data_IF_178083607895
#
_entry.id   IF_178083607895
#
_cell.length_a   1.000
_cell.length_b   1.000
_cell.length_c   1.000
_cell.angle_alpha   90.00
_cell.angle_beta   90.00
_cell.angle_gamma   90.00
#
_symmetry.space_group_name_H-M   'P 1'
#
loop_
_entity.id
_entity.type
_entity.pdbx_description
1 polymer ?
#
# COMPACT_ATOMS: atom_id res chain seq x y z
N UNK A 1 6.34 -19.10 8.31
CA UNK A 1 7.06 -18.01 8.72
C UNK A 1 7.75 -16.97 8.48
N UNK A 2 7.98 -15.80 9.57
CA UNK A 2 7.69 -14.83 8.99
C UNK A 2 9.08 -13.88 8.51
N UNK A 3 9.03 -12.87 7.82
CA UNK A 3 9.98 -12.28 7.21
C UNK A 3 10.64 -10.93 8.35
N UNK A 4 11.98 -11.43 8.97
CA UNK A 4 12.53 -10.13 9.75
C UNK A 4 13.82 -9.43 8.56
N UNK A 5 13.73 -8.26 8.41
CA UNK A 5 14.94 -7.85 8.23
C UNK A 5 15.42 -6.31 9.20
N UNK A 6 16.52 -6.50 9.48
CA UNK A 6 17.59 -5.37 10.20
C UNK A 6 18.82 -5.01 9.11
N UNK A 7 18.95 -3.61 9.11
CA UNK A 7 19.47 -3.28 8.55
C UNK A 7 19.95 -1.75 8.68
N UNK A 8 21.03 -0.79 8.03
CA UNK A 8 21.25 -0.02 8.37
C UNK A 8 20.50 0.58 7.49
N UNK A 9 20.06 0.42 5.90
CA UNK A 9 20.30 1.48 4.83
C UNK A 9 19.05 0.15 4.00
N UNK A 10 17.93 0.30 3.80
CA UNK A 10 17.37 -0.93 2.85
C UNK A 10 16.31 -0.48 1.53
N UNK A 11 17.50 -0.70 0.54
CA UNK A 11 17.06 -0.92 -0.88
C UNK A 11 16.51 -1.73 -1.27
N UNK A 12 15.54 -1.54 -2.14
CA UNK A 12 14.41 -2.68 -3.44
C UNK A 12 14.03 -1.92 -4.47
N UNK A 13 14.39 -2.67 -5.58
CA UNK A 13 14.33 -1.91 -6.83
C UNK A 13 14.14 -2.44 -8.03
N UNK A 14 13.80 -2.09 -9.46
CA UNK A 14 14.02 -3.01 -10.60
C UNK A 14 13.33 -4.06 -10.26
N UNK A 15 12.01 -3.63 -9.47
CA UNK A 15 11.14 -5.40 -10.25
C UNK A 15 11.44 -6.17 -8.87
N UNK A 16 12.46 -6.18 -7.78
CA UNK A 16 12.95 -6.90 -7.04
C UNK A 16 11.15 -6.86 -5.73
N UNK A 17 11.10 -7.74 -5.46
CA UNK A 17 10.04 -8.14 -4.09
C UNK A 17 10.80 -8.96 -2.79
N UNK A 18 9.90 -8.41 -1.84
CA UNK A 18 10.05 -8.79 -0.42
C UNK A 18 8.75 -9.49 0.04
N UNK A 19 8.20 -10.43 0.17
CA UNK A 19 7.03 -11.15 -0.13
C UNK A 19 6.30 -12.47 0.58
N UNK A 20 5.35 -12.55 1.18
CA UNK A 20 4.73 -13.63 2.14
C UNK A 20 3.84 -13.47 0.86
N UNK A 21 3.36 -15.20 1.01
CA UNK A 21 2.58 -15.52 -0.29
C UNK A 21 1.84 -16.51 0.65
N UNK A 22 0.48 -16.51 0.84
CA UNK A 22 0.00 -18.07 1.49
C UNK A 22 -1.73 -18.49 0.47
N UNK A 23 -1.59 -19.37 -0.03
CA UNK A 23 -2.39 -20.03 -1.24
C UNK A 23 -3.83 -21.15 -0.40
N UNK A 24 -2.94 -21.34 0.99
CA UNK A 24 -3.31 -22.59 2.03
C UNK A 24 -4.37 -22.47 2.98
N UNK A 25 -4.49 -22.82 3.66
CA UNK A 25 -5.28 -22.66 4.99
C UNK A 25 -4.83 -21.89 6.28
N UNK A 26 -3.72 -21.33 6.13
CA UNK A 26 -2.95 -20.39 6.64
C UNK A 26 -2.95 -19.11 6.48
N UNK A 27 -2.94 -18.22 7.15
CA UNK A 27 -2.91 -16.25 7.10
C UNK A 27 -1.08 -16.10 6.50
N UNK A 28 -1.14 -15.46 5.94
CA UNK A 28 0.28 -14.98 4.86
C UNK A 28 0.80 -14.68 6.19
N UNK A 29 2.41 -14.82 6.32
CA UNK A 29 3.38 -14.28 6.99
C UNK A 29 3.69 -12.83 7.84
N UNK A 30 3.97 -12.73 8.63
CA UNK A 30 4.09 -11.02 8.79
C UNK A 30 5.68 -10.98 8.08
N UNK A 31 5.74 -9.61 7.83
CA UNK A 31 7.06 -8.85 7.73
C UNK A 31 7.44 -7.42 8.59
N UNK A 32 8.40 -7.94 9.06
CA UNK A 32 8.92 -6.74 9.86
C UNK A 32 10.25 -6.12 9.72
N UNK A 33 10.29 -4.70 9.09
CA UNK A 33 11.83 -4.40 8.61
C UNK A 33 11.86 -3.35 9.95
N UNK A 34 13.01 -3.59 10.45
CA UNK A 34 13.87 -2.27 11.24
C UNK A 34 15.15 -1.53 10.11
N UNK A 35 15.20 -0.58 9.87
CA UNK A 35 15.84 0.04 8.73
C UNK A 35 16.61 1.23 10.14
N UNK A 36 17.89 1.49 10.11
CA UNK A 36 17.92 2.40 10.89
C UNK A 36 18.10 3.79 10.66
N UNK A 37 18.29 4.13 9.38
CA UNK A 37 18.46 5.14 8.26
C UNK A 37 17.45 5.36 7.59
N UNK A 38 17.24 4.53 6.60
CA UNK A 38 16.56 4.28 5.16
C UNK A 38 16.28 3.11 4.51
N UNK A 39 14.41 3.49 4.29
CA UNK A 39 13.98 2.30 3.14
C UNK A 39 13.79 3.23 2.04
N UNK A 40 14.25 2.60 0.76
CA UNK A 40 13.91 2.72 -0.72
C UNK A 40 13.66 1.87 -1.32
N UNK A 41 12.28 2.10 -2.01
CA UNK A 41 11.80 1.36 -3.05
C UNK A 41 11.18 2.38 -4.50
N UNK A 42 11.94 1.41 -5.19
CA UNK A 42 12.02 2.33 -6.38
C UNK A 42 12.28 1.20 -7.96
N UNK A 43 11.20 2.28 -8.98
CA UNK A 43 11.42 1.54 -10.02
C UNK A 43 10.68 0.21 -10.33
N UNK A 44 10.43 0.12 -11.81
CA UNK A 44 10.12 -1.86 -12.36
C UNK A 44 10.84 -2.31 -12.85
N UNK A 45 10.57 -3.76 -13.28
CA UNK A 45 11.25 -4.62 -14.15
C UNK A 45 11.61 -3.79 -15.20
N UNK A 46 12.20 -3.87 -15.80
CA UNK A 46 12.39 -3.44 -17.25
C UNK A 46 12.35 -4.27 -18.15
N UNK A 47 12.24 -5.39 -18.28
CA UNK A 47 11.79 -7.14 -19.06
C UNK A 47 10.08 -7.28 -19.00
N UNK A 48 9.44 -7.77 -17.59
CA UNK A 48 8.45 -8.14 -17.25
C UNK A 48 7.28 -7.54 -16.75
N UNK A 49 7.80 -5.87 -16.52
CA UNK A 49 6.92 -5.00 -15.75
C UNK A 49 6.59 -5.25 -14.36
N UNK A 50 7.44 -6.10 -13.43
CA UNK A 50 6.77 -6.48 -12.23
C UNK A 50 7.25 -5.37 -11.67
N UNK A 51 6.75 -4.66 -10.61
CA UNK A 51 6.52 -3.57 -9.82
C UNK A 51 7.65 -4.16 -8.50
N UNK A 52 8.38 -2.99 -8.20
CA UNK A 52 9.27 -2.96 -6.69
C UNK A 52 8.29 -3.00 -5.81
N UNK A 53 8.41 -4.56 -4.80
CA UNK A 53 7.52 -4.24 -3.50
C UNK A 53 7.98 -4.72 -2.42
N UNK A 54 7.30 -4.49 -1.33
CA UNK A 54 7.02 -5.02 0.24
C UNK A 54 5.76 -5.54 0.36
N UNK A 55 5.16 -7.14 0.08
CA UNK A 55 4.11 -7.06 -0.12
C UNK A 55 3.82 -8.66 0.74
N UNK A 56 2.42 -8.53 1.35
CA UNK A 56 2.46 -9.67 1.97
C UNK A 56 0.72 -9.97 1.57
N UNK A 57 0.60 -11.43 0.71
CA UNK A 57 -0.38 -12.05 -0.11
C UNK A 57 -1.44 -13.39 0.33
N UNK A 58 -2.53 -12.97 0.87
CA UNK A 58 -3.42 -13.76 1.15
C UNK A 58 -4.48 -14.35 -0.18
N UNK A 59 -4.40 -15.48 -0.40
CA UNK A 59 -5.39 -16.02 -1.78
C UNK A 59 -6.51 -16.30 -1.22
N UNK A 60 -7.46 -16.66 -1.68
CA UNK A 60 -8.55 -17.61 -1.27
C UNK A 60 -9.37 -16.78 -0.13
N UNK A 61 -9.59 -17.63 0.91
CA UNK A 61 -10.16 -17.36 2.32
C UNK A 61 -9.16 -17.60 3.49
N UNK A 62 -7.89 -16.81 3.20
CA UNK A 62 -6.85 -16.53 3.78
C UNK A 62 -6.29 -15.12 4.02
N UNK A 63 -5.68 -14.14 5.42
CA UNK A 63 -5.80 -13.32 5.19
C UNK A 63 -4.35 -13.36 5.42
N UNK A 64 -4.18 -11.52 4.53
CA UNK A 64 -3.27 -11.23 4.34
C UNK A 64 -2.03 -11.26 5.81
N UNK A 65 -0.69 -11.06 5.32
CA UNK A 65 -0.07 -10.77 6.88
C UNK A 65 0.10 -9.62 7.39
N UNK A 66 0.82 -9.20 8.00
CA UNK A 66 0.91 -8.06 8.48
C UNK A 66 2.27 -7.14 8.25
N UNK A 67 2.19 -5.94 7.80
CA UNK A 67 3.76 -5.73 7.86
C UNK A 67 3.82 -4.50 8.64
N UNK A 68 5.33 -4.83 9.18
CA UNK A 68 5.78 -3.40 10.03
C UNK A 68 7.05 -2.88 9.88
N UNK A 69 7.15 -1.83 9.41
CA UNK A 69 8.33 -0.96 8.42
C UNK A 69 8.42 0.08 9.97
N UNK A 70 10.19 0.40 10.77
CA UNK A 70 10.39 0.90 11.14
C UNK A 70 12.15 1.77 10.66
N UNK A 71 11.90 3.01 10.46
CA UNK A 71 13.17 3.59 10.09
C UNK A 71 13.16 5.44 10.01
N UNK A 72 14.25 5.92 9.79
CA UNK A 72 13.96 7.25 9.71
C UNK A 72 13.51 8.10 8.45
N UNK A 73 13.94 7.45 7.34
CA UNK A 73 13.57 7.67 5.74
C UNK A 73 12.89 6.43 5.42
N UNK A 74 11.46 6.96 4.76
CA UNK A 74 10.86 6.11 3.74
C UNK A 74 10.42 6.49 2.35
N UNK A 75 11.41 6.19 1.37
CA UNK A 75 10.76 6.41 -0.03
C UNK A 75 10.17 5.78 -0.88
N UNK A 76 8.92 6.06 -1.67
CA UNK A 76 8.26 4.73 -2.18
C UNK A 76 8.05 5.59 -3.54
N UNK A 77 9.10 5.13 -4.59
CA UNK A 77 9.06 5.99 -6.05
C UNK A 77 8.45 4.83 -7.08
N UNK A 78 8.12 5.57 -8.70
CA UNK A 78 8.55 5.08 -9.96
C UNK A 78 7.32 3.71 -10.16
N UNK A 79 6.22 3.74 -9.21
CA UNK A 79 4.90 2.63 -9.02
C UNK A 79 5.69 1.52 -8.19
N UNK A 80 6.67 1.67 -7.30
CA UNK A 80 6.55 0.95 -6.17
C UNK A 80 5.19 0.65 -5.07
N UNK A 81 5.24 -0.76 -4.62
CA UNK A 81 4.33 -0.60 -3.29
C UNK A 81 4.72 -1.67 -1.81
N UNK A 82 4.22 -0.58 -1.05
CA UNK A 82 4.10 -1.24 0.20
C UNK A 82 2.75 -1.73 0.58
N UNK A 83 2.33 -3.11 0.61
CA UNK A 83 0.89 -3.52 0.05
C UNK A 83 0.75 -5.03 1.03
N UNK A 84 -0.58 -5.11 2.05
CA UNK A 84 -0.83 -6.02 2.65
C UNK A 84 -2.68 -5.95 1.90
N UNK A 85 -2.34 -7.29 0.98
CA UNK A 85 -3.49 -7.78 0.68
C UNK A 85 -4.10 -8.81 0.58
N UNK A 86 -5.63 -8.87 0.41
CA UNK A 86 -6.34 -10.39 0.47
C UNK A 86 -6.44 -10.34 -1.25
N UNK A 87 -6.49 -11.17 -1.65
CA UNK A 87 -6.79 -11.53 -3.33
C UNK A 87 -7.81 -12.66 -3.64
N UNK A 88 -9.07 -12.53 -3.50
CA UNK A 88 -9.95 -13.28 -3.65
C UNK A 88 -10.51 -13.96 -2.42
N UNK A 89 -11.80 -14.37 -2.69
CA UNK A 89 -12.09 -14.86 -1.44
C UNK A 89 -12.68 -13.94 -0.15
N UNK A 90 -12.93 -14.59 1.03
CA UNK A 90 -13.20 -13.93 1.67
C UNK A 90 -11.74 -13.34 3.04
N UNK A 91 -10.81 -14.15 2.97
CA UNK A 91 -9.58 -13.10 3.53
C UNK A 91 -9.54 -11.92 3.67
N UNK A 92 -9.12 -11.45 4.87
CA UNK A 92 -9.24 -9.87 5.00
C UNK A 92 -7.62 -9.10 4.59
N UNK A 93 -7.77 -8.21 4.57
CA UNK A 93 -6.21 -7.76 4.12
C UNK A 93 -5.80 -7.80 5.35
N UNK A 94 -4.02 -7.54 5.44
CA UNK A 94 -3.39 -7.48 6.80
C UNK A 94 -3.13 -6.04 7.22
N UNK A 95 -2.83 -6.08 8.54
CA UNK A 95 -2.36 -4.42 9.23
C UNK A 95 -1.23 -3.65 8.27
N UNK A 96 -0.84 -2.37 8.42
CA UNK A 96 0.42 -2.50 7.84
C UNK A 96 0.37 -0.66 8.56
N UNK A 97 1.62 -0.99 9.30
CA UNK A 97 2.18 -0.01 10.47
C UNK A 97 3.57 0.30 9.88
N UNK A 98 3.37 1.93 9.26
CA UNK A 98 5.19 2.59 9.46
C UNK A 98 4.91 3.50 10.26
N UNK A 99 6.30 3.24 10.79
CA UNK A 99 7.06 4.45 11.27
C UNK A 99 8.12 5.08 11.20
N UNK A 100 8.09 6.20 10.24
CA UNK A 100 9.50 6.93 9.99
C UNK A 100 9.41 7.72 10.33
N UNK A 101 10.67 8.21 11.68
CA UNK A 101 10.60 9.52 12.11
C UNK A 101 11.22 11.04 11.66
N UNK A 102 11.57 10.59 10.27
CA UNK A 102 11.82 12.18 10.03
C UNK A 102 10.97 12.06 8.82
N UNK A 103 11.06 11.45 7.49
CA UNK A 103 9.93 11.39 6.36
C UNK A 103 9.36 10.57 5.93
N UNK A 104 8.04 10.32 4.92
CA UNK A 104 7.50 9.45 3.93
C UNK A 104 7.67 10.33 2.75
N UNK A 105 8.16 9.85 1.93
CA UNK A 105 7.78 10.02 0.48
C UNK A 105 7.26 9.11 -0.27
N UNK A 106 5.54 8.93 -0.79
CA UNK A 106 4.91 8.23 -1.52
C UNK A 106 5.09 9.30 -3.22
N UNK A 107 6.14 8.80 -4.18
CA UNK A 107 6.01 9.94 -5.12
C UNK A 107 5.74 8.88 -6.57
N UNK A 108 4.93 9.57 -7.41
CA UNK A 108 4.90 9.41 -9.38
C UNK A 108 4.18 7.96 -8.96
N UNK A 109 4.11 7.99 -10.51
CA UNK A 109 3.42 6.52 -11.11
C UNK A 109 4.86 5.82 -11.83
N UNK A 110 4.41 4.54 -12.21
CA UNK A 110 5.53 4.05 -13.47
C UNK A 110 5.39 4.80 -14.68
N UNK A 111 6.24 4.67 -15.07
CA UNK A 111 5.89 5.47 -16.55
C UNK A 111 5.60 4.45 -17.34
N UNK A 112 5.88 2.89 -17.73
CA UNK A 112 5.20 2.39 -18.66
C UNK A 112 3.73 1.74 -18.20
N UNK A 113 3.25 1.26 -16.91
CA UNK A 113 1.95 0.76 -16.61
C UNK A 113 1.50 1.56 -16.06
N UNK A 114 1.69 2.87 -15.49
CA UNK A 114 0.67 4.11 -14.83
C UNK A 114 0.41 3.75 -13.84
N UNK A 115 1.01 2.49 -13.11
CA UNK A 115 0.56 1.91 -11.93
C UNK A 115 0.84 3.07 -11.29
N UNK A 116 0.60 3.56 -9.81
CA UNK A 116 0.84 4.74 -8.66
C UNK A 116 1.57 4.07 -8.16
N UNK A 117 2.66 4.23 -7.18
CA UNK A 117 3.59 4.12 -6.00
C UNK A 117 2.68 4.07 -5.19
N UNK A 118 2.04 3.10 -4.44
CA UNK A 118 1.52 2.94 -3.16
C UNK A 118 1.84 2.15 -1.87
N UNK A 119 1.47 2.42 -0.94
CA UNK A 119 1.39 2.58 0.27
C UNK A 119 -0.05 2.05 0.74
N UNK A 120 -0.36 0.71 0.95
CA UNK A 120 -1.73 0.41 1.22
C UNK A 120 -2.04 -1.39 2.35
N UNK A 121 -3.27 -0.97 2.12
CA UNK A 121 -3.78 -2.50 3.12
C UNK A 121 -5.48 -2.88 2.14
N UNK A 122 -5.68 -3.26 1.10
CA UNK A 122 -6.40 -3.34 0.40
C UNK A 122 -7.13 -4.60 0.68
N UNK A 123 -8.44 -4.88 0.15
CA UNK A 123 -8.94 -6.49 -0.49
C UNK A 123 -9.30 -6.43 -1.70
N UNK A 124 -9.12 -6.89 -2.12
CA UNK A 124 -10.03 -7.64 -3.70
C UNK A 124 -10.72 -8.77 -3.42
N UNK A 125 -11.21 -9.40 -2.95
CA UNK A 125 -11.77 -10.64 -2.31
C UNK A 125 -13.20 -9.61 -1.55
N UNK A 126 -14.09 -10.85 -0.92
CA UNK A 126 -14.66 -10.68 -0.24
C UNK A 126 -15.00 -9.97 1.19
N UNK A 127 -13.58 -10.44 1.85
CA UNK A 127 -13.18 -10.09 3.24
C UNK A 127 -12.92 -8.26 3.30
N UNK A 128 -12.88 -8.43 4.42
CA UNK A 128 -12.36 -6.50 4.72
C UNK A 128 -11.31 -6.30 4.37
N UNK A 129 -10.76 -4.83 4.10
CA UNK A 129 -9.54 -4.06 4.06
C UNK A 129 -8.67 -4.36 5.62
N UNK A 130 -7.47 -4.55 5.44
CA UNK A 130 -6.62 -3.68 6.56
C UNK A 130 -6.32 -2.60 7.41
N UNK A 131 -6.54 -2.45 8.35
CA UNK A 131 -6.32 -0.81 8.57
C UNK A 131 -4.60 -0.61 8.10
N UNK A 132 -4.40 0.66 7.75
CA UNK A 132 -3.30 1.55 7.96
C UNK A 132 -3.27 2.75 8.71
N UNK A 133 -2.14 2.68 9.00
CA UNK A 133 -1.52 3.57 10.74
C UNK A 133 0.25 4.04 9.72
N UNK A 134 0.32 5.30 10.08
CA UNK A 134 1.09 5.96 9.59
C UNK A 134 1.60 7.02 10.33
N UNK A 135 3.11 7.31 10.85
CA UNK A 135 3.61 7.61 12.17
C UNK A 135 5.00 8.68 11.07
N UNK A 136 4.65 9.72 11.44
CA UNK A 136 6.33 10.27 10.78
C UNK A 136 6.27 12.19 11.24
N UNK A 137 7.49 12.71 10.75
CA UNK A 137 7.49 14.00 10.96
C UNK A 137 6.82 14.68 9.74
N UNK A 138 7.12 14.64 8.39
CA UNK A 138 6.71 14.67 7.46
C UNK A 138 6.14 13.81 6.47
N UNK A 139 4.79 13.93 5.88
CA UNK A 139 4.32 13.49 4.77
C UNK A 139 4.16 13.97 3.39
N UNK A 140 4.65 13.28 2.00
CA UNK A 140 4.80 13.76 1.15
C UNK A 140 3.77 12.55 0.01
N UNK A 141 2.59 13.11 -0.52
CA UNK A 141 2.54 12.28 -1.37
C UNK A 141 1.37 12.82 -2.13
N UNK A 142 2.66 12.62 -3.60
CA UNK A 142 2.87 13.22 -4.92
C UNK A 142 2.82 12.47 -6.56
N UNK A 143 2.32 13.42 -7.34
CA UNK A 143 2.54 12.29 -8.79
C UNK A 143 1.69 11.44 -8.97
N UNK A 144 0.68 11.58 -8.67
CA UNK A 144 -0.27 10.50 -8.75
C UNK A 144 -0.34 9.35 -7.27
N UNK A 145 0.44 9.04 -7.11
CA UNK A 145 0.24 8.42 -5.62
C UNK A 145 -0.65 8.46 -4.91
N UNK A 146 0.03 6.80 -4.16
CA UNK A 146 -1.28 6.93 -2.72
C UNK A 146 -1.05 6.23 -1.63
N UNK A 147 -2.06 6.31 -0.64
CA UNK A 147 -2.32 5.56 0.83
C UNK A 147 -3.66 5.56 0.63
N UNK A 148 -4.08 3.93 0.69
CA UNK A 148 -5.08 3.01 0.17
C UNK A 148 -5.31 2.00 1.08
N UNK A 149 -6.56 2.20 2.08
CA UNK A 149 -7.24 0.93 2.58
C UNK A 149 -8.41 0.33 2.37
N UNK A 150 -8.83 0.20 0.70
CA UNK A 150 -10.09 -0.08 0.26
C UNK A 150 -10.55 -1.29 0.20
N UNK A 151 -11.43 -1.14 -0.42
CA UNK A 151 -12.04 -2.75 -0.41
C UNK A 151 -12.71 -2.54 -2.44
N UNK A 152 -13.06 -3.76 -2.74
CA UNK A 152 -13.62 -3.98 -4.02
C UNK A 152 -14.20 -5.03 -4.47
N UNK A 153 -14.90 -5.27 -3.43
CA UNK A 153 -16.16 -6.14 -2.90
C UNK A 153 -17.25 -6.51 -2.26
N UNK A 154 -17.51 -7.33 -1.63
CA UNK A 154 -18.35 -6.96 -0.36
C UNK A 154 -17.68 -7.03 1.12
N UNK A 155 -16.63 -6.89 1.33
CA UNK A 155 -15.99 -6.43 2.33
C UNK A 155 -15.96 -5.46 2.86
N UNK A 156 -15.93 -4.50 3.60
CA UNK A 156 -15.53 -3.46 4.02
C UNK A 156 -14.26 -2.81 3.78
N UNK A 157 -14.16 -1.40 3.72
CA UNK A 157 -12.65 -0.65 3.40
C UNK A 157 -11.92 -0.76 4.72
N UNK A 158 -10.90 -0.77 5.42
CA UNK A 158 -10.07 -0.26 6.08
C UNK A 158 -9.36 0.75 6.24
N UNK A 159 -9.33 1.25 7.80
CA UNK A 159 -9.04 2.37 7.73
C UNK A 159 -8.17 3.31 7.73
N UNK A 160 -7.96 4.30 7.94
CA UNK A 160 -6.18 4.79 7.39
C UNK A 160 -6.23 6.18 8.27
N UNK A 161 -4.88 5.91 9.48
CA UNK A 161 -4.42 6.94 10.20
C UNK A 161 -3.16 7.53 9.93
N UNK A 162 -3.32 8.53 10.06
CA UNK A 162 -1.59 9.66 9.32
C UNK A 162 -1.73 10.70 10.38
N UNK A 163 -0.63 10.15 11.06
CA UNK A 163 -0.20 11.08 12.43
C UNK A 163 1.28 11.95 12.03
N UNK A 164 1.48 13.20 11.42
CA UNK A 164 2.54 13.69 11.35
C UNK A 164 2.81 15.16 12.07
N UNK A 165 3.82 14.88 12.54
CA UNK A 165 4.17 15.95 13.57
C UNK A 165 4.38 16.91 13.06
N UNK A 166 5.26 17.94 11.90
CA UNK A 166 4.91 18.61 11.25
C UNK A 166 4.27 19.19 10.03
N UNK A 167 4.33 18.88 9.08
CA UNK A 167 3.51 18.62 7.95
C UNK A 167 2.84 17.32 7.22
N UNK A 168 1.82 17.67 6.37
CA UNK A 168 1.65 16.80 5.17
C UNK A 168 1.21 17.82 3.80
N UNK A 169 1.84 16.89 2.92
CA UNK A 169 1.47 17.30 1.44
C UNK A 169 0.47 16.32 0.72
N UNK A 170 -0.37 16.16 0.05
CA UNK A 170 -1.19 15.55 -0.80
C UNK A 170 -1.22 16.71 -2.35
N UNK A 171 -0.45 16.21 -2.94
CA UNK A 171 -0.26 17.14 -4.39
C UNK A 171 -0.11 16.71 -5.80
N UNK A 172 -0.85 17.47 -6.47
CA UNK A 172 -0.53 16.82 -8.11
C UNK A 172 -0.43 15.63 -8.81
N UNK A 173 -0.90 15.36 -10.31
CA UNK A 173 -0.48 14.22 -10.87
C UNK A 173 0.81 14.31 -11.57
N UNK A 174 1.13 13.36 -12.05
CA UNK A 174 2.24 13.29 -13.29
C UNK A 174 1.47 13.64 -14.17
N UNK A 175 2.57 14.85 -14.92
CA UNK A 175 1.94 15.30 -16.28
C UNK A 175 1.42 14.15 -17.22
N UNK A 176 2.07 12.83 -17.60
CA UNK A 176 1.84 11.84 -18.15
C UNK A 176 0.64 11.07 -17.09
N UNK A 177 0.39 11.06 -16.06
CA UNK A 177 -0.14 9.92 -15.56
C UNK A 177 -1.49 10.66 -15.51
N UNK A 178 -2.72 9.55 -15.74
CA UNK A 178 -4.28 9.43 -15.31
C UNK A 178 -4.40 9.99 -13.65
N UNK A 179 -3.87 9.38 -12.74
CA UNK A 179 -3.81 9.27 -11.38
C UNK A 179 -3.33 10.56 -11.00
N UNK A 180 -4.51 10.53 -9.65
CA UNK A 180 -4.14 11.98 -9.29
C UNK A 180 -3.63 11.86 -7.34
N UNK A 181 -3.07 12.36 -6.98
CA UNK A 181 -2.35 12.01 -5.54
C UNK A 181 -3.56 12.07 -4.86
N UNK A 182 -3.11 10.81 -3.84
CA UNK A 182 -4.95 10.34 -2.96
C UNK A 182 -4.14 9.81 -1.87
N UNK A 183 -5.43 9.98 -0.34
CA UNK A 183 -5.59 9.01 0.20
C UNK A 183 -7.11 8.92 0.64
N UNK A 184 -7.12 7.00 0.98
CA UNK A 184 -8.52 6.88 0.44
C UNK A 184 -8.56 5.53 1.34
N UNK A 185 -9.87 5.58 1.65
CA UNK A 185 -10.06 4.67 2.22
C UNK A 185 -11.91 4.18 1.69
N UNK A 186 -12.16 3.77 0.74
CA UNK A 186 -13.33 3.31 -0.18
C UNK A 186 -13.94 1.93 -0.17
N UNK A 187 -14.94 1.94 -0.58
CA UNK A 187 -15.50 1.17 -1.23
C UNK A 187 -15.63 1.50 -2.94
N UNK A 188 -14.41 0.95 -3.69
CA UNK A 188 -14.39 1.36 -5.03
C UNK A 188 -14.38 0.11 -6.24
N UNK A 189 -14.85 0.85 -7.33
CA UNK A 189 -15.07 -0.19 -8.37
C UNK A 189 -13.60 -0.23 -9.24
N UNK A 190 -13.49 -1.07 -9.39
CA UNK A 190 -12.45 -1.71 -10.56
C UNK A 190 -12.29 -1.30 -11.73
N UNK A 191 -11.69 -1.11 -13.01
CA UNK A 191 -11.75 -1.72 -14.38
C UNK A 191 -12.60 -2.65 -14.69
N UNK A 192 -13.49 -3.13 -15.36
CA UNK A 192 -14.48 -4.32 -16.00
C UNK A 192 -13.49 -5.22 -16.32
N UNK A 193 -12.24 -5.38 -16.96
CA UNK A 193 -11.41 -6.39 -17.37
C UNK A 193 -11.08 -7.03 -16.36
N UNK A 194 -10.80 -6.08 -15.31
CA UNK A 194 -9.62 -7.01 -13.76
C UNK A 194 -10.98 -7.35 -13.18
N UNK A 195 -11.93 -6.72 -12.88
CA UNK A 195 -13.39 -7.15 -12.61
C UNK A 195 -13.83 -8.38 -12.90
N UNK A 196 -13.51 -8.50 -14.37
CA UNK A 196 -13.88 -9.90 -14.81
C UNK A 196 -13.00 -10.94 -14.51
N UNK A 197 -11.80 -10.93 -14.24
CA UNK A 197 -10.72 -11.73 -14.04
C UNK A 197 -10.97 -12.02 -12.80
N UNK A 198 -11.38 -11.38 -11.73
CA UNK A 198 -11.90 -11.87 -9.94
C UNK A 198 -12.51 -11.88 -9.73
N UNK A 199 -13.92 -12.09 -10.69
CA UNK A 199 -15.05 -12.39 -10.35
C UNK A 199 -15.97 -11.35 -9.76
N UNK A 200 -15.32 -9.96 -9.77
CA UNK A 200 -15.58 -8.95 -8.52
C UNK A 200 -17.35 -8.35 -9.14
N UNK A 201 -17.97 -8.10 -7.99
CA UNK A 201 -19.18 -7.52 -8.60
C UNK A 201 -19.30 -6.11 -9.29
N UNK A 202 -20.44 -5.66 -9.87
CA UNK A 202 -20.10 -4.15 -10.88
C UNK A 202 -20.09 -3.25 -10.02
N UNK A 203 -20.50 -3.25 -8.56
CA UNK A 203 -20.31 -2.50 -7.81
C UNK A 203 -19.99 -3.06 -6.38
N UNK A 204 -19.07 -2.34 -5.37
CA UNK A 204 -18.89 -3.18 -4.36
C UNK A 204 -20.38 -2.59 -3.16
N UNK A 205 -20.00 -3.92 -2.67
CA UNK A 205 -21.39 -3.70 -1.67
C UNK A 205 -20.78 -2.94 -0.12
N UNK A 206 -19.80 -3.69 -0.05
CA UNK A 206 -19.03 -3.28 1.50
C UNK A 206 -19.06 -1.25 1.95
N UNK A 207 -19.01 -1.32 2.86
CA UNK A 207 -18.51 0.30 3.66
C UNK A 207 -17.05 0.77 3.20
N UNK A 208 -17.18 1.64 2.98
CA UNK A 208 -16.22 2.76 3.34
C UNK A 208 -15.51 2.70 4.65
N UNK A 209 -14.19 3.03 4.55
CA UNK A 209 -13.44 3.44 5.89
C UNK A 209 -13.62 5.04 6.12
N UNK A 210 -12.72 4.76 7.07
CA UNK A 210 -12.53 6.58 8.01
C UNK A 210 -11.54 6.78 7.56
N UNK A 211 -10.60 7.84 7.10
CA UNK A 211 -9.28 8.44 6.95
C UNK A 211 -9.21 9.61 8.01
N UNK A 212 -8.55 9.49 8.84
CA UNK A 212 -8.04 10.39 10.07
C UNK A 212 -6.51 11.15 9.66
N UNK A 213 -6.89 12.33 9.79
CA UNK A 213 -5.37 12.94 9.57
C UNK A 213 -4.83 14.00 10.65
N UNK A 214 -3.64 13.78 11.46
CA UNK A 214 -3.33 14.35 12.79
C UNK A 214 -1.99 15.32 12.35
N UNK A 215 -2.07 16.30 11.79
CA UNK A 215 -0.83 17.36 11.42
C UNK A 215 -1.05 19.01 11.82
N UNK A 216 -0.31 19.42 12.47
CA UNK A 216 -0.29 21.30 12.39
C UNK A 216 -0.68 21.65 10.90
N UNK A 217 0.35 21.17 9.86
CA UNK A 217 0.06 22.14 8.66
C UNK A 217 -0.42 20.91 7.32
N UNK A 218 -1.35 21.06 6.88
CA UNK A 218 -1.82 19.83 5.56
C UNK A 218 -2.41 21.23 4.38
N UNK A 219 -1.35 20.15 3.07
CA UNK A 219 -1.59 20.91 1.96
C UNK A 219 -2.05 20.31 1.18
N UNK A 220 -3.26 20.14 0.54
CA UNK A 220 -3.96 19.72 -0.39
C UNK A 220 -4.14 20.60 -1.71
#
# INVERSE_FOLDING_TARGET
ADILIEAKNLFVTRGTQIETKSYGTGNAAKIIINAIESVNLGGNSPVINNPTGINSLGFGSVDAGEIKLFTKKLNITDGATINSVSISGDGNGGEVFIDATESIQVIGTDTNTNSPSTLGSNTIGQGNGGNLTVNTRQLFVQGGARIDASTFSSGNAGNVVINASEYIGVNGKDENSINTSSIIASANVLDENIRAIFGLPDQPSGDSGSVTVNTPKLRV
#
